data_IF_997816695844
#
_entry.id   IF_997816695844
#
_cell.length_a   1.000
_cell.length_b   1.000
_cell.length_c   1.000
_cell.angle_alpha   90.00
_cell.angle_beta   90.00
_cell.angle_gamma   90.00
#
_symmetry.space_group_name_H-M   'P 1'
#
loop_
_entity.id
_entity.type
_entity.pdbx_description
1 polymer ?
#
# COMPACT_ATOMS: atom_id res chain seq x y z
N UNK A 1 11.54 -6.66 -12.94
CA UNK A 1 11.66 -5.11 -12.34
C UNK A 1 11.74 -5.26 -10.34
N UNK A 2 12.68 -4.76 -10.35
CA UNK A 2 12.53 -4.98 -8.88
C UNK A 2 11.70 -3.96 -7.68
N UNK A 3 11.55 -3.81 -6.45
CA UNK A 3 11.56 -3.41 -5.75
C UNK A 3 12.41 -2.02 -5.26
N UNK A 4 12.08 -0.86 -4.59
CA UNK A 4 12.56 0.01 -4.77
C UNK A 4 12.36 1.34 -3.25
N UNK A 5 13.37 1.15 -2.32
CA UNK A 5 13.63 1.67 -1.11
C UNK A 5 13.40 2.88 -1.22
N UNK A 6 12.81 3.99 -0.75
CA UNK A 6 12.55 5.86 -0.75
C UNK A 6 13.68 5.25 0.68
N UNK A 7 14.83 6.47 0.90
CA UNK A 7 15.20 6.82 2.36
C UNK A 7 14.34 7.56 3.02
N UNK A 8 13.02 8.18 2.73
CA UNK A 8 11.79 8.66 3.56
C UNK A 8 11.58 7.70 4.22
N UNK A 9 11.60 6.39 4.08
CA UNK A 9 10.66 5.21 4.48
C UNK A 9 11.40 3.88 4.75
N UNK A 10 11.52 4.36 6.09
CA UNK A 10 13.10 3.38 6.07
C UNK A 10 12.47 1.45 6.50
N UNK A 11 10.89 1.54 6.52
CA UNK A 11 10.35 0.26 6.45
C UNK A 11 9.66 -0.35 5.72
N UNK A 12 9.70 0.88 4.54
CA UNK A 12 8.54 0.41 3.40
C UNK A 12 9.20 0.16 2.21
N UNK A 13 8.82 -0.46 1.27
CA UNK A 13 9.55 -1.11 -0.58
C UNK A 13 8.59 -0.92 -1.20
N UNK A 14 8.56 -0.17 -2.77
CA UNK A 14 7.77 -0.29 -3.40
C UNK A 14 7.82 -0.89 -4.82
N UNK A 15 6.91 -1.33 -5.24
CA UNK A 15 7.02 -2.00 -6.39
C UNK A 15 7.44 -0.60 -7.48
N UNK A 16 7.99 -0.95 -8.65
CA UNK A 16 7.91 0.20 -9.95
C UNK A 16 6.78 0.93 -9.91
N UNK A 17 5.70 -0.38 -10.85
CA UNK A 17 4.28 0.47 -10.73
C UNK A 17 3.78 1.42 -9.93
N UNK A 18 3.76 1.02 -8.73
CA UNK A 18 3.12 1.48 -7.19
C UNK A 18 4.13 2.99 -7.11
N UNK A 19 5.13 2.88 -6.98
CA UNK A 19 5.78 4.46 -6.83
C UNK A 19 6.05 5.55 -8.33
N UNK A 20 5.63 4.78 -9.50
CA UNK A 20 5.17 5.69 -10.72
C UNK A 20 3.92 6.42 -10.40
N UNK A 21 2.42 5.39 -10.26
CA UNK A 21 1.69 6.11 -10.08
C UNK A 21 1.78 6.82 -8.39
N UNK A 22 2.26 7.06 -7.75
CA UNK A 22 2.68 7.94 -6.47
C UNK A 22 3.02 8.96 -7.15
N UNK A 23 4.51 9.17 -8.13
CA UNK A 23 4.87 10.06 -9.01
C UNK A 23 4.22 10.97 -9.61
N UNK A 24 2.93 10.28 -10.50
CA UNK A 24 2.04 10.72 -11.55
C UNK A 24 0.58 10.67 -11.05
N UNK A 25 0.88 11.57 -9.48
CA UNK A 25 -0.61 12.08 -8.77
C UNK A 25 -0.67 13.34 -9.44
N UNK A 26 -1.98 13.63 -9.97
CA UNK A 26 -1.89 14.92 -10.89
C UNK A 26 -1.91 15.89 -10.06
N UNK A 27 -2.17 15.99 -8.64
CA UNK A 27 -1.92 17.18 -7.92
C UNK A 27 -1.31 17.34 -7.01
N UNK A 28 -0.42 18.20 -6.77
CA UNK A 28 0.46 17.67 -5.65
C UNK A 28 0.08 18.07 -4.17
N UNK A 29 -1.25 18.71 -4.29
CA UNK A 29 -1.97 18.44 -2.97
C UNK A 29 -2.20 16.89 -2.31
N UNK A 30 -2.69 16.27 -3.48
CA UNK A 30 -3.26 14.94 -3.11
C UNK A 30 -2.25 13.79 -2.87
N UNK A 31 -1.02 14.08 -4.01
CA UNK A 31 0.26 13.35 -3.43
C UNK A 31 0.55 13.35 -2.33
N UNK A 32 0.74 14.98 -1.83
CA UNK A 32 1.41 15.26 -0.28
C UNK A 32 0.25 14.35 0.83
N UNK A 33 -0.63 14.58 0.31
CA UNK A 33 -1.92 13.78 1.29
C UNK A 33 -1.69 12.25 1.80
N UNK A 34 -1.04 11.78 0.41
CA UNK A 34 -1.19 10.17 0.22
C UNK A 34 0.58 9.96 0.61
N UNK A 35 1.58 10.60 0.55
CA UNK A 35 3.12 10.60 1.02
C UNK A 35 2.78 10.87 2.92
N UNK A 36 2.14 11.59 3.35
CA UNK A 36 1.65 11.60 4.74
C UNK A 36 1.23 10.97 5.07
N UNK A 37 0.02 9.90 4.85
CA UNK A 37 -0.34 9.21 5.09
C UNK A 37 0.50 6.93 4.58
N UNK A 38 1.43 7.25 4.05
CA UNK A 38 2.59 6.58 3.86
C UNK A 38 3.67 6.14 5.16
N UNK A 39 3.95 7.99 5.48
CA UNK A 39 4.33 7.71 6.56
C UNK A 39 4.24 7.69 7.51
N UNK A 40 2.86 7.61 7.90
CA UNK A 40 2.08 7.62 9.66
C UNK A 40 2.33 5.78 9.21
N UNK A 41 1.93 4.85 7.99
CA UNK A 41 2.08 3.61 8.35
C UNK A 41 3.40 3.17 7.79
N UNK A 42 4.40 3.94 7.66
CA UNK A 42 5.66 3.52 8.01
C UNK A 42 6.25 3.32 9.20
N UNK A 43 6.04 4.76 10.27
CA UNK A 43 6.07 3.98 11.60
C UNK A 43 5.60 3.62 12.42
N UNK A 44 3.93 3.34 12.04
CA UNK A 44 3.28 2.46 12.82
C UNK A 44 2.88 1.36 12.33
N UNK A 45 3.05 1.18 11.25
CA UNK A 45 2.64 -0.26 10.41
C UNK A 45 0.99 0.30 10.36
N UNK A 46 0.29 -1.40 10.60
CA UNK A 46 -1.08 -0.96 10.31
C UNK A 46 -1.64 -1.71 11.28
N UNK A 47 -1.78 -0.56 12.58
CA UNK A 47 -1.61 -0.01 14.35
C UNK A 47 -2.70 0.29 13.62
N UNK A 48 -4.30 -0.01 14.21
CA UNK A 48 -5.52 0.48 13.95
C UNK A 48 -5.93 2.03 14.89
N UNK A 49 -5.55 1.51 16.46
CA UNK A 49 -5.69 2.78 17.11
C UNK A 49 -4.98 4.05 16.58
N UNK A 50 -3.82 4.11 15.83
CA UNK A 50 -3.41 4.74 14.86
C UNK A 50 -4.02 5.77 13.38
N UNK A 51 -4.54 4.33 12.47
CA UNK A 51 -4.90 4.46 11.60
C UNK A 51 -6.40 4.66 11.32
N UNK A 52 -6.76 4.11 12.57
CA UNK A 52 -8.54 3.98 12.33
C UNK A 52 -9.24 2.81 11.05
N UNK A 53 -10.05 3.55 10.56
CA UNK A 53 -10.45 3.09 8.99
C UNK A 53 -10.01 2.94 7.86
N UNK A 54 -8.49 3.77 8.18
CA UNK A 54 -7.80 4.09 7.13
C UNK A 54 -6.87 3.01 6.66
N UNK A 55 -6.74 1.42 7.76
CA UNK A 55 -6.28 0.53 7.00
C UNK A 55 -7.22 -0.93 7.67
N UNK A 56 -7.04 -1.57 6.41
CA UNK A 56 -7.92 -2.93 6.38
C UNK A 56 -7.18 -4.31 6.29
N UNK A 57 -7.05 -5.46 6.92
CA UNK A 57 -6.29 -6.42 6.67
C UNK A 57 -7.86 -7.13 5.63
N UNK A 58 -7.22 -7.73 4.69
CA UNK A 58 -7.79 -8.61 3.62
C UNK A 58 -8.28 -9.72 4.05
N UNK A 59 -9.47 -10.56 4.38
CA UNK A 59 -9.63 -11.86 5.16
C UNK A 59 -9.71 -13.08 4.31
N UNK A 60 -10.07 -12.40 3.07
CA UNK A 60 -10.70 -13.28 2.35
C UNK A 60 -9.43 -14.17 0.90
N UNK A 61 -9.15 -15.31 0.96
CA UNK A 61 -8.58 -16.02 0.34
C UNK A 61 -8.93 -15.78 -1.24
N UNK A 62 -7.80 -15.88 -2.26
CA UNK A 62 -6.63 -16.39 -1.59
C UNK A 62 -5.65 -14.71 -1.47
N UNK A 63 -6.40 -13.65 -0.85
CA UNK A 63 -5.76 -12.37 -1.05
C UNK A 63 -5.26 -12.28 0.83
N UNK A 64 -5.73 -13.01 1.12
CA UNK A 64 -4.82 -13.39 2.99
C UNK A 64 -3.54 -12.96 3.11
N UNK A 65 -3.23 -11.67 3.28
CA UNK A 65 -1.88 -11.18 3.87
C UNK A 65 -1.80 -10.13 3.09
N UNK A 66 -2.53 -9.63 2.27
CA UNK A 66 -2.41 -8.16 1.94
C UNK A 66 -3.45 -7.45 3.08
N UNK A 67 -2.83 -5.85 2.97
CA UNK A 67 -3.31 -5.10 3.63
C UNK A 67 -3.84 -3.79 2.93
N UNK A 68 -5.06 -3.19 3.50
CA UNK A 68 -4.91 -2.14 1.84
C UNK A 68 -5.06 -0.49 3.37
N UNK A 69 -4.02 0.42 2.45
CA UNK A 69 -4.24 1.31 3.09
C UNK A 69 -5.28 2.76 2.01
N UNK A 70 -6.01 3.28 2.70
CA UNK A 70 -6.81 4.08 2.47
C UNK A 70 -6.47 5.74 2.72
N UNK A 71 -6.31 6.09 0.85
CA UNK A 71 -6.46 7.60 1.46
C UNK A 71 -7.32 8.44 0.87
N UNK A 72 -8.16 9.28 1.69
CA UNK A 72 -9.05 10.26 0.99
C UNK A 72 -8.36 11.09 0.82
N UNK A 73 -8.62 11.48 -1.14
CA UNK A 73 -7.94 13.03 -1.61
C UNK A 73 -8.98 13.55 -1.85
N UNK A 74 -10.58 13.11 -2.15
CA UNK A 74 -11.42 14.02 -2.17
C UNK A 74 -12.96 13.03 -1.76
N UNK A 75 -14.22 14.08 -2.11
CA UNK A 75 -15.31 13.54 -1.23
C UNK A 75 -15.84 11.95 -2.42
N UNK A 76 -15.19 12.04 -3.36
CA UNK A 76 -15.69 10.98 -4.21
C UNK A 76 -13.83 10.23 -4.48
N UNK A 77 -13.16 10.40 -3.97
CA UNK A 77 -12.02 9.86 -4.87
C UNK A 77 -10.87 9.13 -3.62
N UNK A 78 -10.28 8.38 -3.83
CA UNK A 78 -9.76 7.57 -2.38
C UNK A 78 -8.29 7.00 -3.40
N UNK A 79 -7.33 7.23 -2.45
CA UNK A 79 -5.88 6.49 -3.06
C UNK A 79 -6.21 4.82 -2.45
N UNK A 80 -5.86 3.85 -2.64
CA UNK A 80 -5.46 2.63 -2.24
C UNK A 80 -4.64 2.13 -2.34
N UNK A 81 -3.85 1.75 -1.58
CA UNK A 81 -2.22 1.24 -1.41
C UNK A 81 -2.60 -0.63 -1.11
N UNK A 82 -2.03 -1.33 -1.95
CA UNK A 82 -2.05 -2.76 -1.11
C UNK A 82 -0.56 -3.22 -0.82
N UNK A 83 -0.66 -3.60 0.28
CA UNK A 83 0.43 -3.54 1.04
C UNK A 83 1.03 -5.16 1.36
N UNK A 84 1.69 -5.94 1.62
CA UNK A 84 1.93 -6.98 2.18
C UNK A 84 3.28 -6.77 3.24
N UNK A 85 3.13 -7.11 4.18
CA UNK A 85 4.61 -7.67 5.36
C UNK A 85 5.44 -8.59 4.54
N UNK A 86 6.98 -8.20 4.23
CA UNK A 86 7.77 -9.07 4.03
C UNK A 86 8.61 -8.78 5.59
N UNK A 87 9.05 -10.10 5.81
CA UNK A 87 9.36 -10.46 7.05
C UNK A 87 11.21 -11.03 6.40
N UNK A 88 12.54 -10.42 6.56
CA UNK A 88 13.34 -10.48 6.42
C UNK A 88 13.81 -11.52 7.72
N UNK A 89 14.06 -12.58 7.94
CA UNK A 89 14.75 -13.20 8.92
C UNK A 89 15.40 -12.12 9.73
N UNK A 90 14.96 -11.80 10.97
CA UNK A 90 15.63 -10.95 12.08
C UNK A 90 15.37 -9.70 12.07
N UNK A 91 14.72 -8.90 10.87
CA UNK A 91 14.18 -7.47 11.34
C UNK A 91 12.75 -7.49 11.57
N UNK A 92 12.28 -6.30 12.91
CA UNK A 92 11.84 -6.25 13.01
C UNK A 92 10.50 -4.75 11.73
N UNK A 93 10.05 -5.96 11.43
CA UNK A 93 8.80 -5.43 10.12
C UNK A 93 9.49 -4.73 8.77
N UNK A 94 9.33 -5.12 7.43
CA UNK A 94 9.60 -4.22 5.96
C UNK A 94 8.61 -4.52 5.64
N UNK A 95 7.36 -3.68 4.91
CA UNK A 95 6.68 -3.37 4.16
C UNK A 95 6.22 -3.43 3.06
N UNK A 96 5.49 -4.24 2.08
CA UNK A 96 5.80 -3.69 0.63
C UNK A 96 4.53 -3.19 -0.19
N UNK A 97 4.51 -1.82 -0.48
CA UNK A 97 3.62 -1.73 -1.41
C UNK A 97 3.88 -2.13 -2.74
N UNK A 98 2.62 -3.13 -2.82
CA UNK A 98 2.64 -3.97 -4.29
C UNK A 98 1.55 -3.83 -4.97
N UNK A 99 0.53 -2.55 -4.86
CA UNK A 99 -0.06 -2.18 -5.91
C UNK A 99 -1.17 -0.68 -5.64
N UNK A 100 -0.42 0.32 -6.39
CA UNK A 100 -1.42 1.70 -5.81
C UNK A 100 -2.32 1.84 -7.22
N UNK A 101 -3.66 2.53 -6.79
CA UNK A 101 -4.45 3.20 -7.70
C UNK A 101 -5.21 4.18 -6.89
N UNK A 102 -6.26 4.97 -8.18
CA UNK A 102 -7.19 5.47 -7.41
C UNK A 102 -8.34 4.76 -7.36
N UNK A 103 -9.30 5.24 -6.65
CA UNK A 103 -10.77 4.28 -6.50
C UNK A 103 -11.93 5.49 -6.17
N UNK A 104 -12.80 5.47 -6.95
CA UNK A 104 -14.05 5.82 -6.92
C UNK A 104 -15.54 5.43 -6.13
N UNK A 105 -15.04 4.08 -5.58
CA UNK A 105 -16.04 3.13 -5.36
C UNK A 105 -15.89 2.61 -4.08
N UNK A 106 -17.00 2.04 -3.42
CA UNK A 106 -16.46 1.42 -2.02
C UNK A 106 -15.84 0.06 -1.92
N UNK A 107 -15.88 -0.69 -2.83
CA UNK A 107 -14.82 -2.44 -2.83
C UNK A 107 -14.09 -2.14 -3.93
N UNK A 108 -13.54 -3.04 -3.39
CA UNK A 108 -11.78 -3.10 -3.91
C UNK A 108 -12.00 -4.46 -5.18
N UNK A 109 -11.93 -4.16 -6.07
CA UNK A 109 -11.98 -4.91 -7.43
C UNK A 109 -11.06 -6.00 -7.55
N UNK A 110 -11.32 -7.41 -8.24
CA UNK A 110 -10.76 -8.48 -7.88
C UNK A 110 -9.48 -8.26 -8.65
N UNK A 111 -9.68 -7.17 -10.09
CA UNK A 111 -8.51 -7.44 -10.81
C UNK A 111 -7.20 -6.60 -9.85
N UNK A 112 -7.78 -5.66 -9.18
CA UNK A 112 -6.51 -5.01 -8.44
C UNK A 112 -6.03 -5.80 -7.35
N UNK A 113 -7.07 -6.84 -6.81
CA UNK A 113 -6.12 -7.67 -5.79
C UNK A 113 -5.37 -9.07 -6.67
N UNK A 114 -5.95 -9.52 -7.49
CA UNK A 114 -5.23 -10.52 -8.55
C UNK A 114 -3.56 -9.74 -8.77
N UNK A 115 -3.86 -8.45 -8.82
CA UNK A 115 -2.42 -7.92 -9.62
C UNK A 115 -1.42 -7.73 -8.35
N UNK A 116 -2.16 -7.23 -7.05
CA UNK A 116 -1.32 -7.45 -5.92
C UNK A 116 -1.09 -8.56 -5.74
N UNK A 117 -1.96 -9.20 -5.40
CA UNK A 117 -1.38 -10.82 -5.10
C UNK A 117 -0.51 -11.43 -5.89
N UNK A 118 -0.56 -11.40 -7.53
CA UNK A 118 0.47 -11.79 -8.46
C UNK A 118 2.22 -10.94 -8.03
N UNK A 119 1.89 -9.68 -7.87
CA UNK A 119 3.19 -9.56 -7.39
C UNK A 119 3.83 -9.76 -6.35
N UNK A 120 3.03 -9.88 -5.06
CA UNK A 120 3.70 -10.22 -3.96
C UNK A 120 4.03 -12.08 -4.33
N UNK A 121 3.22 -13.01 -4.74
CA UNK A 121 3.84 -14.17 -5.49
C UNK A 121 5.14 -14.10 -5.87
N UNK A 122 5.21 -13.26 -6.85
CA UNK A 122 6.45 -13.06 -7.57
C UNK A 122 8.18 -12.77 -6.58
N UNK A 123 7.39 -11.88 -5.87
CA UNK A 123 8.50 -11.76 -5.06
C UNK A 123 8.61 -12.82 -3.62
N UNK A 124 7.98 -13.54 -3.35
CA UNK A 124 7.76 -14.93 -2.06
C UNK A 124 7.58 -14.07 -1.10
N UNK A 125 6.33 -13.19 -0.93
CA UNK A 125 5.45 -12.24 0.25
C UNK A 125 4.36 -13.25 0.63
N UNK A 126 4.06 -14.32 -0.27
CA UNK A 126 2.72 -14.62 -0.19
C UNK A 126 2.41 -15.61 -1.16
#
# INVERSE_FOLDING_TARGET
MGLIQLHEFPNLWFDNAALTFLQDLETQGDRRKVLTQIAVFDLHGYDRDILGKQVEYIKTAPYRGLIELKVKISSKREVRLLIVKAVPKGISRQYVVVHAFIKTTQKLSKRDLDRALKVAKREGYL
#
